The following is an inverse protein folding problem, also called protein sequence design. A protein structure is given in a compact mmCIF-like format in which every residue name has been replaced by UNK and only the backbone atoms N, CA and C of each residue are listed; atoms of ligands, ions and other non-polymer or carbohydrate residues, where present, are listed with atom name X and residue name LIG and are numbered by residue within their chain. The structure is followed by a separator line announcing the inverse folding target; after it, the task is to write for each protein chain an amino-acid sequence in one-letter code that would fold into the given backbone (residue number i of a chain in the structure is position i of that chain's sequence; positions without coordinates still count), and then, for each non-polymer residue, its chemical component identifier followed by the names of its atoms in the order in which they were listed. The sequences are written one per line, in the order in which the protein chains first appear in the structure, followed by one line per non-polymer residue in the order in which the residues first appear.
data_IF_488540524049
#
_entry.id   IF_488540524049
#
_cell.length_a   1.000
_cell.length_b   1.000
_cell.length_c   1.000
_cell.angle_alpha   90.00
_cell.angle_beta   90.00
_cell.angle_gamma   90.00
#
_symmetry.space_group_name_H-M   'P 1'
#
loop_
_entity.id
_entity.type
_entity.pdbx_description
1 polymer ?
#
# COMPACT_ATOMS: atom_id res chain seq x y z
N UNK A 1 12.35 14.99 7.76
CA UNK A 1 13.97 14.23 7.21
C UNK A 1 15.20 14.69 6.45
N UNK A 2 16.19 15.17 7.33
CA UNK A 2 17.10 15.53 6.99
C UNK A 2 17.84 15.10 5.26
N UNK A 3 18.51 16.06 5.00
CA UNK A 3 19.02 15.53 3.18
C UNK A 3 20.02 14.32 3.21
N UNK A 4 20.82 14.22 4.33
CA UNK A 4 21.43 12.98 4.79
C UNK A 4 20.62 11.55 4.51
N UNK A 5 19.91 11.69 5.29
CA UNK A 5 18.41 10.26 5.20
C UNK A 5 17.93 9.94 4.25
N UNK A 6 17.92 10.57 3.12
CA UNK A 6 17.39 10.76 2.19
C UNK A 6 17.97 9.45 1.37
N UNK A 7 19.75 10.48 1.36
CA UNK A 7 20.69 9.82 0.43
C UNK A 7 21.04 8.56 0.90
N UNK A 8 20.74 7.87 2.33
CA UNK A 8 21.15 6.86 3.40
C UNK A 8 20.21 5.84 3.16
N UNK A 9 18.92 6.36 3.38
CA UNK A 9 17.47 5.07 2.53
C UNK A 9 17.80 5.22 1.21
N UNK A 10 18.40 5.51 0.31
CA UNK A 10 18.13 5.49 -0.95
C UNK A 10 19.85 4.28 -1.54
N UNK A 11 21.06 4.57 -0.84
CA UNK A 11 21.87 3.66 -0.36
C UNK A 11 21.71 2.31 -0.28
N UNK A 12 20.86 2.28 1.44
CA UNK A 12 20.16 1.47 2.06
C UNK A 12 19.61 0.58 0.89
N UNK A 13 18.59 1.22 0.43
CA UNK A 13 17.88 0.14 -1.00
C UNK A 13 18.71 -0.08 -2.40
N UNK A 14 19.53 0.71 -2.66
CA UNK A 14 20.61 -0.09 -3.64
C UNK A 14 21.75 -0.74 -3.06
N UNK A 15 22.35 -0.31 -2.61
CA UNK A 15 23.56 -1.68 -1.96
C UNK A 15 23.07 -2.95 -1.34
N UNK A 16 21.77 -3.52 -0.97
CA UNK A 16 21.42 -4.28 -1.25
C UNK A 16 20.92 -5.70 -1.95
N UNK A 17 22.25 -6.30 -2.50
CA UNK A 17 22.41 -7.11 -3.29
C UNK A 17 21.72 -8.38 -4.11
N UNK A 18 20.43 -8.93 -3.01
CA UNK A 18 19.58 -9.49 -3.09
C UNK A 18 18.26 -8.91 -2.61
N UNK A 19 17.23 -9.13 -3.38
CA UNK A 19 15.69 -9.37 -2.91
C UNK A 19 15.26 -9.28 -1.54
N UNK A 20 15.67 -10.49 -0.68
CA UNK A 20 15.24 -10.46 0.44
C UNK A 20 15.86 -9.45 1.23
N UNK A 21 17.34 -8.99 1.08
CA UNK A 21 17.78 -7.83 1.76
C UNK A 21 17.22 -6.61 1.35
N UNK A 22 16.24 -5.82 0.00
CA UNK A 22 15.89 -4.70 -0.22
C UNK A 22 14.78 -4.88 0.08
N UNK A 23 14.08 -6.13 0.89
CA UNK A 23 12.70 -5.89 1.62
C UNK A 23 13.06 -5.71 3.27
N UNK A 24 14.08 -5.89 3.62
CA UNK A 24 14.56 -5.82 4.99
C UNK A 24 15.33 -4.50 4.99
N UNK A 25 15.77 -4.06 4.11
CA UNK A 25 15.88 -2.76 4.30
C UNK A 25 14.94 -1.40 3.44
N UNK A 26 13.61 -1.88 2.86
CA UNK A 26 12.77 -1.25 3.05
C UNK A 26 11.71 -1.20 4.20
N UNK A 27 11.37 -2.30 4.99
CA UNK A 27 10.75 -2.48 6.32
C UNK A 27 11.52 -1.69 7.29
N UNK A 28 13.07 -1.86 7.32
CA UNK A 28 13.22 -0.96 8.65
C UNK A 28 12.99 0.68 7.99
N UNK A 29 13.52 0.81 6.81
CA UNK A 29 13.32 2.69 6.47
C UNK A 29 11.90 3.00 6.91
N UNK A 30 10.58 2.08 6.49
CA UNK A 30 9.24 2.11 6.73
C UNK A 30 8.95 2.12 8.20
N UNK A 31 10.03 1.87 8.78
CA UNK A 31 9.74 1.64 10.74
C UNK A 31 10.68 2.95 11.31
N UNK A 32 11.34 3.46 10.50
CA UNK A 32 12.39 4.91 10.81
C UNK A 32 11.18 6.05 10.52
N UNK A 33 10.42 5.78 9.79
CA UNK A 33 8.70 6.92 9.25
C UNK A 33 8.28 6.97 10.09
N UNK A 34 7.50 5.71 10.87
CA UNK A 34 6.54 5.29 11.72
C UNK A 34 5.77 4.34 11.09
N UNK A 35 5.36 3.88 9.86
CA UNK A 35 5.08 3.02 8.88
C UNK A 35 4.48 1.93 9.78
N UNK A 36 3.59 1.74 9.67
CA UNK A 36 3.29 0.21 10.67
C UNK A 36 3.13 -0.81 9.45
N UNK A 37 2.75 -0.56 8.48
CA UNK A 37 2.90 -1.63 7.93
C UNK A 37 3.22 -0.94 5.91
N UNK A 38 4.25 -1.87 5.49
CA UNK A 38 4.75 -1.71 4.11
C UNK A 38 3.64 -2.70 3.01
N UNK A 39 2.98 -2.08 1.90
CA UNK A 39 3.14 -3.70 0.72
C UNK A 39 3.31 -2.56 -0.32
N UNK A 40 3.95 -3.69 -0.98
CA UNK A 40 4.89 -3.23 -2.49
C UNK A 40 4.54 -4.73 -3.96
N UNK A 41 3.78 -3.97 -4.63
CA UNK A 41 3.06 -5.11 -5.78
C UNK A 41 3.14 -4.63 -6.89
N UNK A 42 3.71 -5.27 -7.70
CA UNK A 42 3.73 -5.32 -9.65
C UNK A 42 2.02 -5.72 -9.83
N UNK A 43 1.07 -4.52 -10.01
CA UNK A 43 -0.17 -5.05 -10.58
C UNK A 43 0.06 -4.09 -12.12
N UNK A 44 -0.91 -5.59 -13.02
CA UNK A 44 -1.22 -5.05 -13.94
C UNK A 44 -2.66 -4.13 -13.97
N UNK A 45 -2.73 -2.93 -13.88
CA UNK A 45 -3.92 -2.29 -13.42
C UNK A 45 -5.38 -2.17 -14.17
N UNK A 46 -5.23 -2.47 -15.53
CA UNK A 46 -5.87 -2.98 -16.87
C UNK A 46 -6.82 -3.74 -16.14
N UNK A 47 -5.84 -5.23 -16.10
CA UNK A 47 -6.31 -6.23 -16.42
C UNK A 47 -6.37 -7.04 -14.57
N UNK A 48 -6.32 -5.71 -13.72
CA UNK A 48 -6.93 -6.06 -12.43
C UNK A 48 -5.71 -7.68 -11.83
N UNK A 49 -4.54 -7.79 -12.41
CA UNK A 49 -3.76 -8.88 -11.86
C UNK A 49 -2.57 -8.47 -11.18
N UNK A 50 -2.17 -9.36 -9.81
CA UNK A 50 -0.93 -8.96 -9.30
C UNK A 50 -0.06 -9.96 -9.62
N UNK A 51 0.99 -9.52 -10.61
CA UNK A 51 2.36 -10.12 -10.35
C UNK A 51 2.94 -10.65 -9.16
N UNK A 52 3.54 -9.82 -8.83
CA UNK A 52 4.21 -10.06 -7.04
C UNK A 52 3.56 -9.01 -6.16
N UNK A 53 3.73 -9.54 -5.05
CA UNK A 53 3.33 -8.70 -3.63
C UNK A 53 4.38 -9.28 -2.54
N UNK A 54 4.66 -7.90 -2.01
CA UNK A 54 5.09 -8.11 -0.77
C UNK A 54 4.75 -7.49 0.44
N UNK A 55 4.42 -7.47 1.80
CA UNK A 55 3.77 -7.39 2.71
C UNK A 55 4.07 -7.38 3.88
N UNK A 56 3.84 -6.56 4.97
CA UNK A 56 4.31 -6.89 6.28
C UNK A 56 3.16 -6.59 6.95
N UNK A 57 1.64 -6.39 5.44
CA UNK A 57 0.40 -6.02 6.43
C UNK A 57 -0.06 -7.56 6.97
N UNK A 58 -1.20 -7.91 8.67
CA UNK A 58 -1.41 -9.18 8.99
C UNK A 58 -1.82 -10.06 8.01
N UNK A 59 -1.25 -11.50 8.15
CA UNK A 59 -1.36 -12.56 6.78
C UNK A 59 -3.29 -12.43 6.57
N UNK A 60 -3.74 -12.52 7.76
CA UNK A 60 -5.72 -13.20 8.25
C UNK A 60 -5.94 -11.63 7.46
N UNK A 61 -5.59 -10.49 7.55
CA UNK A 61 -5.65 -9.44 6.34
C UNK A 61 -5.82 -9.82 4.66
N UNK A 62 -4.43 -10.33 4.51
CA UNK A 62 -4.40 -10.76 3.23
C UNK A 62 -5.42 -11.52 2.28
N UNK A 63 -5.56 -13.13 3.37
CA UNK A 63 -5.90 -13.76 3.36
C UNK A 63 -7.82 -13.68 2.55
N UNK A 64 -8.06 -12.52 3.68
CA UNK A 64 -9.21 -11.88 3.75
C UNK A 64 -9.67 -11.06 2.06
N UNK A 65 -8.47 -9.91 2.05
CA UNK A 65 -8.31 -9.78 0.85
C UNK A 65 -8.53 -10.14 -0.45
N UNK A 66 -7.85 -11.34 -0.46
CA UNK A 66 -7.66 -12.19 -1.77
C UNK A 66 -8.77 -12.85 -1.97
N UNK A 67 -9.14 -13.49 -0.44
CA UNK A 67 -10.17 -14.30 -0.72
C UNK A 67 -11.43 -13.58 -1.19
N UNK A 68 -11.96 -12.39 -0.49
CA UNK A 68 -12.96 -11.76 -0.49
C UNK A 68 -12.65 -11.18 -2.49
N UNK A 69 -11.82 -11.27 -3.22
CA UNK A 69 -11.74 -10.42 -4.34
C UNK A 69 -11.83 -9.40 -4.00
N UNK A 70 -11.17 -8.67 -3.01
CA UNK A 70 -11.04 -7.27 -3.20
C UNK A 70 -10.22 -6.23 -4.18
N UNK A 71 -9.12 -7.17 -4.32
CA UNK A 71 -8.29 -6.23 -5.83
C UNK A 71 -9.26 -5.74 -6.64
N UNK A 72 -10.19 -6.87 -7.57
CA UNK A 72 -11.55 -6.63 -8.76
C UNK A 72 -12.44 -5.20 -8.17
N UNK A 73 -12.05 -4.51 -6.90
CA UNK A 73 -12.89 -3.69 -6.65
C UNK A 73 -11.95 -2.53 -5.45
N UNK A 74 -10.65 -2.64 -5.47
CA UNK A 74 -9.85 -1.78 -4.73
C UNK A 74 -9.85 -0.45 -5.11
N UNK A 75 -10.98 0.30 -4.31
CA UNK A 75 -10.21 1.96 -5.06
C UNK A 75 -9.20 2.53 -5.62
N UNK A 76 -8.27 2.15 -4.32
CA UNK A 76 -6.72 2.90 -4.68
C UNK A 76 -6.33 1.88 -6.30
N UNK A 77 -6.59 0.84 -6.72
CA UNK A 77 -5.79 -0.03 -7.71
C UNK A 77 -6.84 0.83 -9.28
N UNK A 78 -7.99 0.80 -9.12
CA UNK A 78 -8.80 1.63 -9.68
C UNK A 78 -8.60 3.60 -9.86
N UNK A 79 -8.28 4.17 -8.88
CA UNK A 79 -7.75 5.56 -9.25
C UNK A 79 -6.31 5.74 -9.57
N UNK A 80 -5.44 4.50 -9.12
CA UNK A 80 -4.24 4.79 -9.55
C UNK A 80 -3.89 4.25 -11.32
N UNK A 81 -4.75 3.47 -11.81
CA UNK A 81 -4.66 2.36 -12.59
C UNK A 81 -4.35 3.64 -13.87
N UNK A 82 -4.63 4.36 -14.12
CA UNK A 82 -4.68 5.62 -15.15
C UNK A 82 -3.25 6.38 -15.75
N UNK A 83 -2.50 5.85 -14.10
CA UNK A 83 -0.62 6.39 -14.43
C UNK A 83 -0.21 6.87 -12.95
N UNK A 84 0.91 6.77 -13.18
CA UNK A 84 1.53 7.36 -12.01
C UNK A 84 1.62 8.58 -11.07
N UNK A 85 0.63 8.17 -9.75
CA UNK A 85 0.32 9.27 -8.94
C UNK A 85 -0.07 8.66 -7.77
N UNK A 86 -0.75 9.68 -6.56
CA UNK A 86 -0.66 8.80 -5.23
C UNK A 86 -2.39 9.54 -4.73
N UNK A 87 -2.71 8.53 -3.60
CA UNK A 87 -3.53 8.79 -3.35
C UNK A 87 -3.77 8.41 -1.61
N UNK A 88 -4.41 9.10 -0.79
CA UNK A 88 -4.22 9.10 0.71
C UNK A 88 -5.83 8.34 0.52
N UNK A 89 -6.03 7.32 1.35
CA UNK A 89 -7.41 6.93 1.92
C UNK A 89 -6.98 6.95 3.41
N UNK A 90 -8.24 6.75 4.10
CA UNK A 90 -9.08 7.32 5.64
C UNK A 90 -9.60 6.04 5.76
N UNK A 91 -8.80 5.37 6.46
CA UNK A 91 -9.62 3.83 6.95
C UNK A 91 -10.58 4.26 8.02
N UNK A 92 -12.14 3.34 7.95
CA UNK A 92 -12.88 3.30 8.72
C UNK A 92 -13.85 4.68 8.31
N UNK A 93 -13.79 5.08 7.42
CA UNK A 93 -14.25 7.11 7.44
C UNK A 93 -15.61 7.02 6.55
N UNK A 94 -15.49 5.27 5.43
CA UNK A 94 -16.09 5.17 4.28
C UNK A 94 -17.89 4.98 5.02
N UNK A 95 -18.90 5.84 4.82
CA UNK A 95 -20.35 5.07 5.10
C UNK A 95 -21.06 4.31 4.29
N UNK A 96 -21.44 3.53 4.25
CA UNK A 96 -22.46 2.30 4.46
C UNK A 96 -23.20 2.76 2.93
N UNK A 97 -23.69 4.03 3.39
CA UNK A 97 -24.76 4.45 2.33
C UNK A 97 -24.21 5.22 1.25
N UNK A 98 -23.13 5.90 1.20
CA UNK A 98 -22.09 6.45 0.40
C UNK A 98 -21.61 5.97 -0.69
N UNK A 99 -21.77 4.13 -0.50
CA UNK A 99 -20.71 3.11 -1.07
C UNK A 99 -21.51 2.52 -2.03
N UNK A 100 -21.37 2.52 -3.37
CA UNK A 100 -22.34 1.57 -4.05
C UNK A 100 -22.14 0.42 -4.01
N UNK A 101 -20.67 0.03 -3.84
CA UNK A 101 -19.99 -1.40 -4.26
C UNK A 101 -19.83 -1.86 -2.42
N UNK A 102 -20.09 -3.03 -1.60
CA UNK A 102 -20.25 -3.29 -0.63
C UNK A 102 -19.07 -3.56 -0.77
N UNK A 103 -18.31 -3.79 -1.19
CA UNK A 103 -16.59 -4.45 -0.96
C UNK A 103 -15.84 -3.18 -0.75
N UNK A 104 -16.03 -2.10 -1.34
CA UNK A 104 -15.03 -0.96 -1.52
C UNK A 104 -15.78 -0.83 0.30
N UNK A 105 -16.38 -0.51 0.67
CA UNK A 105 -16.90 -0.48 2.27
C UNK A 105 -16.33 -1.27 2.98
N UNK A 106 -16.24 -2.88 2.74
CA UNK A 106 -15.66 -3.87 3.64
C UNK A 106 -13.63 -3.48 3.91
N UNK A 107 -13.51 -3.31 2.40
CA UNK A 107 -11.93 -2.78 2.16
C UNK A 107 -11.74 -1.22 3.67
N UNK A 108 -12.47 -0.57 3.39
CA UNK A 108 -12.34 0.78 4.07
C UNK A 108 -12.03 0.24 5.44
N UNK A 109 -13.41 0.00 6.01
CA UNK A 109 -13.50 -0.84 7.57
C UNK A 109 -12.38 -2.38 7.63
N UNK A 110 -12.59 -2.73 6.94
CA UNK A 110 -11.38 -4.33 7.07
C UNK A 110 -9.90 -3.81 7.43
N UNK A 111 -9.22 -2.72 6.69
CA UNK A 111 -7.99 -2.13 6.71
C UNK A 111 -8.49 -1.38 8.33
N UNK A 112 -9.08 -0.38 8.63
CA UNK A 112 -9.46 -0.06 10.09
C UNK A 112 -9.04 -1.14 11.17
N UNK A 113 -9.73 -2.35 10.79
CA UNK A 113 -9.87 -2.95 12.36
C UNK A 113 -8.55 -3.82 12.23
N UNK A 114 -7.38 -4.46 11.57
CA UNK A 114 -6.68 -4.73 11.82
C UNK A 114 -5.67 -3.39 12.20
N UNK A 115 -6.03 -1.78 12.73
CA UNK A 115 -5.07 -1.25 13.21
C UNK A 115 -4.58 0.04 12.31
N UNK A 116 -4.91 0.14 10.87
CA UNK A 116 -4.98 0.88 9.89
C UNK A 116 -5.44 2.04 9.79
N UNK A 117 -5.28 3.79 9.91
CA UNK A 117 -6.24 4.58 10.43
C UNK A 117 -5.42 5.40 8.79
N UNK A 118 -4.71 5.44 8.13
CA UNK A 118 -4.21 5.89 6.97
C UNK A 118 -3.13 5.17 6.02
N UNK A 119 -4.19 5.35 4.85
CA UNK A 119 -2.63 4.82 3.39
C UNK A 119 -2.48 5.54 2.61
N UNK A 120 -1.06 5.59 2.38
CA UNK A 120 -0.85 6.35 1.64
C UNK A 120 -0.22 5.61 0.32
N UNK A 121 -1.04 5.76 -0.72
CA UNK A 121 -0.97 4.62 -1.67
C UNK A 121 -0.42 5.53 -2.92
N UNK A 122 1.08 4.61 -3.45
CA UNK A 122 1.63 5.45 -4.76
C UNK A 122 1.76 4.55 -5.96
N UNK A 123 1.70 4.68 -7.25
CA UNK A 123 1.74 3.86 -8.34
C UNK A 123 3.00 4.58 -8.87
N UNK A 124 3.85 3.90 -8.98
CA UNK A 124 4.92 4.19 -10.05
C UNK A 124 5.00 3.26 -11.27
N UNK A 125 5.28 3.86 -12.39
CA UNK A 125 5.70 3.26 -14.02
C UNK A 125 5.02 3.71 -14.72
N UNK A 126 4.94 3.31 -16.35
CA UNK A 126 4.10 3.72 -17.06
C UNK A 126 2.14 3.80 -17.47
N UNK A 127 2.30 4.61 -18.12
CA UNK A 127 0.47 4.53 -17.74
C UNK A 127 -0.21 3.19 -18.93
N UNK A 128 -1.41 2.88 -18.64
CA UNK A 128 -1.73 1.53 -19.06
C UNK A 128 -1.06 0.06 -19.31
N UNK A 129 -0.03 -0.11 -18.17
CA UNK A 129 0.89 -1.54 -17.68
C UNK A 129 1.05 -1.45 -16.49
N UNK A 130 1.83 -2.47 -16.43
CA UNK A 130 2.25 -2.92 -15.30
C UNK A 130 2.93 -1.33 -14.69
N UNK A 131 2.29 -1.47 -12.98
CA UNK A 131 3.02 -0.53 -12.12
C UNK A 131 3.55 -0.85 -11.13
N UNK A 132 4.26 -0.47 -10.40
CA UNK A 132 4.59 -0.82 -9.34
C UNK A 132 3.82 -0.11 -7.92
N UNK A 133 3.38 -0.26 -7.15
CA UNK A 133 2.13 -0.05 -6.24
C UNK A 133 3.20 -0.06 -4.83
N UNK A 134 2.65 0.70 -3.82
CA UNK A 134 3.66 1.26 -3.24
C UNK A 134 2.61 1.94 -1.74
N UNK A 135 2.25 0.80 -0.71
CA UNK A 135 1.39 1.61 0.04
C UNK A 135 2.16 1.57 1.14
N UNK A 136 1.99 2.79 2.05
CA UNK A 136 2.59 2.82 3.20
C UNK A 136 1.57 3.30 4.67
N UNK A 137 1.00 2.14 5.17
CA UNK A 137 -0.05 2.01 6.64
C UNK A 137 0.68 2.76 7.74
N UNK A 138 -0.50 3.80 8.17
CA UNK A 138 -0.28 4.18 9.37
C UNK A 138 -0.92 4.13 10.38
N UNK A 139 -0.37 3.75 11.69
CA UNK A 139 -1.35 3.78 12.63
C UNK A 139 -1.79 5.53 13.31
N UNK A 140 -2.36 5.58 13.69
CA UNK A 140 -3.08 7.20 13.86
C UNK A 140 -1.87 8.05 14.59
N UNK A 141 -1.95 9.20 13.67
CA UNK A 141 -0.58 9.99 14.31
C UNK A 141 -0.94 10.21 15.79
N UNK A 142 -0.73 10.29 17.02
CA UNK A 142 -0.99 10.78 18.26
C UNK A 142 -0.89 12.46 17.80
N UNK A 143 -1.77 12.86 18.36
CA UNK A 143 -1.80 14.53 18.53
C UNK A 143 -0.86 14.66 19.29
N UNK A 144 0.44 15.61 19.50
CA UNK A 144 1.40 15.79 20.31
C UNK A 144 0.46 16.95 20.88
#
# INVERSE_FOLDING_TARGET
MKKNELIDSLNALLSADQNNSRWLAAERIADQMGVKSILVAEVEASLKEVAWISTNMPASWMEEYLGEDYLSHDPLVEGLSRGPGRILLHCGQARQSEMENRKVWAINHGLKSVGYETLHCSRFGESGGFGRFVSLAFEHERPD
#
